data_IF_045934718130
#
_entry.id   IF_045934718130
#
_cell.length_a   1.000
_cell.length_b   1.000
_cell.length_c   1.000
_cell.angle_alpha   90.00
_cell.angle_beta   90.00
_cell.angle_gamma   90.00
#
_symmetry.space_group_name_H-M   'P 1'
#
loop_
_entity.id
_entity.type
_entity.pdbx_description
1 polymer ?
#
# COMPACT_ATOMS: atom_id res chain seq x y z
N UNK A 1 -1.36 7.86 10.56
CA UNK A 1 -1.44 7.02 9.31
C UNK A 1 -1.87 5.70 10.06
N UNK A 2 -2.42 5.09 8.69
CA UNK A 2 -1.88 3.36 8.63
C UNK A 2 -1.81 3.38 7.49
N UNK A 3 -0.38 2.57 7.03
CA UNK A 3 -0.18 2.11 6.25
C UNK A 3 1.15 0.81 6.56
N UNK A 4 0.99 0.06 5.41
CA UNK A 4 1.77 -1.38 5.41
C UNK A 4 3.19 -1.23 5.07
N UNK A 5 3.99 -1.51 6.07
CA UNK A 5 5.27 -1.64 5.71
C UNK A 5 5.75 -2.78 4.65
N UNK A 6 6.41 -2.57 3.26
CA UNK A 6 6.77 -2.87 2.17
C UNK A 6 8.30 -2.99 2.21
N UNK A 7 9.38 -1.98 2.31
CA UNK A 7 10.39 -2.27 2.66
C UNK A 7 11.07 -2.00 3.62
N UNK A 8 11.91 -2.87 4.30
CA UNK A 8 12.83 -2.89 6.11
C UNK A 8 14.17 -1.99 5.27
N UNK A 9 14.59 -2.07 6.47
CA UNK A 9 16.28 -1.81 6.28
C UNK A 9 17.14 -1.95 5.81
N UNK A 10 17.56 -1.26 4.29
CA UNK A 10 18.57 -1.93 3.30
C UNK A 10 18.19 -2.53 2.56
N UNK A 11 16.54 -3.13 2.21
CA UNK A 11 16.32 -3.27 1.04
C UNK A 11 16.14 -2.02 0.02
N UNK A 12 16.11 -2.83 -1.12
CA UNK A 12 15.90 -1.03 -2.36
C UNK A 12 14.51 -2.12 -3.11
N UNK A 13 13.54 -0.70 -3.14
CA UNK A 13 12.55 -0.53 -3.46
C UNK A 13 12.46 -0.07 -4.85
N UNK A 14 11.30 -0.82 -5.57
CA UNK A 14 11.12 -0.08 -6.93
C UNK A 14 9.78 -0.12 -7.44
N UNK A 15 8.84 1.13 -7.84
CA UNK A 15 7.73 1.00 -7.90
C UNK A 15 7.92 1.74 -9.74
N UNK A 16 7.42 0.67 -10.73
CA UNK A 16 7.23 0.64 -12.14
C UNK A 16 5.85 0.24 -12.22
N UNK A 17 4.99 1.04 -13.07
CA UNK A 17 4.02 0.38 -13.77
C UNK A 17 2.88 -0.12 -13.12
N UNK A 18 2.60 0.04 -11.86
CA UNK A 18 1.89 0.10 -10.74
C UNK A 18 2.71 -1.14 -10.11
N UNK A 19 3.24 -1.99 -10.51
CA UNK A 19 4.50 -2.92 -9.72
C UNK A 19 5.07 -2.83 -8.54
N UNK A 20 5.08 -3.41 -7.36
CA UNK A 20 6.36 -3.14 -6.69
C UNK A 20 7.18 -4.26 -6.97
N UNK A 21 8.63 -4.21 -6.73
CA UNK A 21 9.78 -5.19 -6.92
C UNK A 21 10.52 -4.88 -5.77
N UNK A 22 11.22 -5.94 -5.04
CA UNK A 22 12.25 -5.70 -4.23
C UNK A 22 13.24 -6.55 -3.67
N UNK A 23 14.57 -5.69 -4.14
CA UNK A 23 15.62 -6.54 -3.79
C UNK A 23 16.18 -6.58 -2.35
N UNK A 24 15.95 -7.78 -1.46
CA UNK A 24 16.82 -7.64 -0.12
C UNK A 24 17.85 -7.36 0.20
N UNK A 25 17.67 -6.12 1.55
CA UNK A 25 19.45 -6.15 1.91
C UNK A 25 20.20 -7.35 1.77
N UNK A 26 21.63 -6.66 0.90
CA UNK A 26 22.76 -7.44 0.63
C UNK A 26 24.06 -7.74 1.80
N UNK A 27 24.10 -8.53 2.78
CA UNK A 27 25.09 -7.99 3.73
C UNK A 27 26.68 -8.83 2.99
N UNK A 28 26.49 -9.72 1.98
CA UNK A 28 27.54 -9.96 1.42
C UNK A 28 28.50 -9.48 0.34
N UNK A 29 29.01 -10.27 -0.19
CA UNK A 29 29.55 -10.30 -2.18
C UNK A 29 28.62 -9.93 -2.66
N UNK A 30 28.90 -7.99 -3.34
CA UNK A 30 27.61 -8.08 -4.56
C UNK A 30 27.45 -9.64 -5.66
N UNK A 31 28.44 -10.46 -5.66
CA UNK A 31 27.72 -11.55 -6.58
C UNK A 31 26.83 -12.47 -5.61
N UNK A 32 26.87 -12.10 -4.60
CA UNK A 32 25.50 -13.09 -3.88
C UNK A 32 24.14 -12.50 -3.71
N UNK A 33 24.06 -11.28 -3.91
CA UNK A 33 23.13 -10.57 -3.58
C UNK A 33 21.59 -10.97 -4.69
N UNK A 34 20.75 -11.06 -3.72
CA UNK A 34 19.13 -11.32 -4.47
C UNK A 34 19.33 -10.38 -5.46
N UNK A 35 18.23 -10.59 -6.54
CA UNK A 35 17.60 -10.12 -7.90
C UNK A 35 16.46 -9.36 -7.47
N UNK A 36 16.45 -7.94 -7.83
CA UNK A 36 15.09 -7.38 -8.08
C UNK A 36 14.04 -8.21 -8.71
N UNK A 37 13.16 -8.62 -7.63
CA UNK A 37 11.90 -9.45 -8.21
C UNK A 37 10.36 -8.68 -7.82
N UNK A 38 9.78 -8.65 -8.75
CA UNK A 38 8.32 -8.71 -8.53
C UNK A 38 7.79 -9.29 -7.35
N UNK A 39 7.25 -8.05 -6.51
CA UNK A 39 6.28 -8.49 -5.08
C UNK A 39 5.06 -8.97 -5.94
N UNK A 40 4.59 -10.38 -5.67
CA UNK A 40 3.67 -11.47 -6.21
C UNK A 40 2.14 -10.58 -6.07
N UNK A 41 1.01 -10.85 -7.49
CA UNK A 41 0.28 -10.27 -7.12
C UNK A 41 -0.72 -10.79 -7.91
N UNK A 42 -1.69 -11.39 -7.66
CA UNK A 42 -3.28 -12.15 -7.46
C UNK A 42 -4.47 -11.34 -7.85
N UNK A 43 -4.95 -11.45 -9.10
CA UNK A 43 -5.84 -10.39 -9.43
C UNK A 43 -7.26 -11.41 -8.67
N UNK A 44 -8.11 -10.40 -7.72
CA UNK A 44 -9.18 -10.76 -7.09
C UNK A 44 -10.83 -10.63 -8.14
N UNK A 45 -11.10 -9.14 -8.24
CA UNK A 45 -11.80 -8.53 -9.21
C UNK A 45 -11.56 -7.45 -9.18
N UNK A 46 -12.92 -7.45 -9.48
CA UNK A 46 -12.76 -5.67 -10.35
C UNK A 46 -14.45 -5.08 -10.18
N UNK A 47 -15.07 -3.92 -9.61
CA UNK A 47 -15.97 -3.29 -9.48
C UNK A 47 -16.72 -3.26 -8.04
N UNK A 48 -16.18 -4.34 -7.13
CA UNK A 48 -16.65 -4.23 -5.78
C UNK A 48 -16.45 -2.76 -4.91
N UNK A 49 -15.30 -2.13 -5.58
CA UNK A 49 -15.51 -1.02 -4.64
C UNK A 49 -15.11 0.75 -6.29
N UNK A 50 -15.80 1.51 -5.83
CA UNK A 50 -15.87 2.71 -6.88
C UNK A 50 -15.28 3.81 -6.31
N UNK A 51 -14.33 4.49 -7.01
CA UNK A 51 -13.40 5.72 -6.72
C UNK A 51 -13.64 6.68 -7.89
N UNK A 52 -13.72 7.81 -8.09
CA UNK A 52 -13.60 8.61 -8.74
C UNK A 52 -14.28 8.11 -10.26
N UNK A 53 -15.55 7.66 -9.93
CA UNK A 53 -16.45 6.99 -11.17
C UNK A 53 -15.66 6.05 -11.69
N UNK A 54 -14.59 5.52 -11.27
CA UNK A 54 -14.04 4.42 -11.82
C UNK A 54 -13.90 3.32 -10.74
N UNK A 55 -14.59 1.89 -11.45
CA UNK A 55 -14.68 0.58 -10.43
C UNK A 55 -13.14 -0.11 -10.57
N UNK A 56 -12.78 0.57 -9.21
CA UNK A 56 -11.35 -0.40 -8.52
C UNK A 56 -11.11 -1.68 -9.03
N UNK A 57 -9.79 -2.26 -9.14
CA UNK A 57 -9.48 -3.16 -9.00
C UNK A 57 -8.91 -3.94 -7.73
N UNK A 58 -9.20 -5.08 -7.77
CA UNK A 58 -8.60 -5.82 -5.86
C UNK A 58 -8.09 -7.23 -6.53
N UNK A 59 -6.53 -6.78 -5.79
CA UNK A 59 -5.33 -7.69 -5.82
C UNK A 59 -5.05 -8.39 -4.38
N UNK A 60 -4.62 -9.80 -4.54
CA UNK A 60 -4.20 -9.85 -3.56
C UNK A 60 -2.73 -9.57 -3.62
N UNK A 61 -1.37 -8.94 -2.90
CA UNK A 61 -0.15 -8.79 -2.76
C UNK A 61 0.40 -10.01 -1.82
N UNK A 62 1.40 -10.35 -1.99
CA UNK A 62 2.00 -11.65 -1.19
C UNK A 62 3.60 -10.58 -0.65
N UNK A 63 4.06 -10.31 0.49
CA UNK A 63 4.97 -10.07 0.67
C UNK A 63 5.98 -10.76 1.88
N UNK A 64 6.85 -11.70 1.46
CA UNK A 64 7.30 -12.81 2.36
C UNK A 64 6.30 -13.65 2.23
N UNK A 65 5.49 -14.07 3.63
CA UNK A 65 4.50 -15.15 4.12
C UNK A 65 3.20 -13.85 4.21
N UNK A 66 3.26 -12.85 4.41
CA UNK A 66 2.15 -12.03 4.39
C UNK A 66 1.26 -11.83 2.91
N UNK A 67 -0.23 -12.46 2.87
CA UNK A 67 -0.81 -11.72 1.87
C UNK A 67 -1.97 -10.80 2.79
N UNK A 68 -1.96 -9.47 1.54
CA UNK A 68 -3.13 -8.35 1.92
C UNK A 68 -3.52 -8.14 0.73
N UNK A 69 -4.75 -7.52 0.59
CA UNK A 69 -5.54 -6.96 -0.35
C UNK A 69 -5.14 -5.42 -0.73
N UNK A 70 -5.26 -5.21 -2.25
CA UNK A 70 -4.73 -3.63 -2.47
C UNK A 70 -5.81 -3.41 -3.49
N UNK A 71 -6.44 -1.94 -3.60
CA UNK A 71 -6.78 -1.37 -4.08
C UNK A 71 -6.53 -0.61 -5.35
N UNK A 72 -6.05 -0.78 -6.72
CA UNK A 72 -5.88 -0.09 -7.75
C UNK A 72 -6.64 0.31 -8.94
N UNK A 73 -6.60 1.55 -9.10
CA UNK A 73 -7.47 2.35 -10.09
C UNK A 73 -7.11 1.61 -11.59
N UNK A 74 -7.76 1.42 -12.48
CA UNK A 74 -7.65 1.28 -13.89
C UNK A 74 -6.89 2.37 -14.52
N UNK A 75 -7.19 3.38 -14.70
CA UNK A 75 -6.85 4.41 -15.51
C UNK A 75 -5.86 5.22 -14.92
N UNK A 76 -5.75 5.90 -13.24
CA UNK A 76 -4.93 6.52 -12.91
C UNK A 76 -3.35 6.22 -12.79
N UNK A 77 -2.61 6.89 -13.40
CA UNK A 77 -1.04 6.97 -13.70
C UNK A 77 -0.50 7.98 -12.59
N UNK A 78 0.13 7.66 -11.98
CA UNK A 78 1.40 8.50 -11.34
C UNK A 78 2.65 8.29 -11.86
N UNK A 79 2.73 9.52 -12.64
CA UNK A 79 4.16 10.00 -12.70
C UNK A 79 5.00 9.93 -11.99
N UNK A 80 6.43 9.14 -11.86
CA UNK A 80 7.41 9.19 -11.38
C UNK A 80 8.09 10.46 -10.78
N UNK A 81 7.87 11.36 -11.95
CA UNK A 81 8.23 13.13 -11.62
C UNK A 81 7.79 13.12 -9.90
N UNK A 82 6.13 13.07 -9.62
CA UNK A 82 5.62 13.44 -8.63
C UNK A 82 6.16 12.45 -6.90
N UNK A 83 7.23 11.69 -7.67
CA UNK A 83 7.82 10.73 -6.28
C UNK A 83 8.70 11.07 -5.74
N UNK A 84 9.02 11.13 -4.00
CA UNK A 84 10.32 11.41 -3.40
C UNK A 84 11.25 10.74 -3.99
N UNK A 85 12.18 11.96 -4.89
CA UNK A 85 13.26 11.10 -5.17
C UNK A 85 14.56 10.89 -3.86
N UNK A 86 14.83 10.24 -3.32
CA UNK A 86 15.94 10.17 -3.12
C UNK A 86 17.50 10.74 -3.82
N UNK A 87 18.99 11.04 -2.97
CA UNK A 87 19.55 11.74 -3.50
C UNK A 87 20.34 10.04 -4.01
N UNK A 88 20.69 9.90 -5.23
CA UNK A 88 21.89 9.38 -5.88
C UNK A 88 20.88 7.97 -6.56
N UNK A 89 19.86 7.71 -6.45
CA UNK A 89 18.68 6.97 -6.72
C UNK A 89 18.07 7.09 -8.36
N UNK A 90 16.97 6.35 -8.63
CA UNK A 90 16.27 7.06 -9.66
C UNK A 90 14.77 7.32 -8.86
N UNK A 91 14.07 8.11 -9.42
CA UNK A 91 12.89 8.87 -8.91
C UNK A 91 11.63 7.99 -8.61
N UNK A 92 11.77 6.15 -8.68
CA UNK A 92 10.83 5.35 -8.61
C UNK A 92 11.69 3.82 -7.65
N UNK A 93 13.40 4.67 -7.45
CA UNK A 93 13.89 3.35 -7.08
C UNK A 93 14.26 4.37 -5.10
N UNK A 94 14.44 3.38 -4.46
CA UNK A 94 14.30 3.52 -2.97
C UNK A 94 15.75 2.87 -2.25
N UNK A 95 16.60 3.40 -1.88
CA UNK A 95 17.41 2.28 -1.15
C UNK A 95 16.76 2.08 0.20
N UNK A 96 15.88 1.94 1.06
CA UNK A 96 15.78 2.04 2.52
C UNK A 96 16.84 2.41 3.95
N UNK A 97 17.08 3.34 4.34
CA UNK A 97 18.01 3.77 5.33
C UNK A 97 17.94 2.54 6.47
N UNK A 98 18.95 2.36 7.50
CA UNK A 98 18.76 1.53 8.44
C UNK A 98 18.31 2.74 9.28
N UNK A 99 17.27 1.74 10.32
CA UNK A 99 16.59 2.30 11.23
C UNK A 99 15.06 3.03 10.49
N UNK A 100 15.03 2.79 9.53
CA UNK A 100 13.73 3.24 8.49
C UNK A 100 12.49 2.60 7.57
N UNK A 101 11.92 2.47 7.26
CA UNK A 101 10.85 1.72 6.54
C UNK A 101 10.29 2.48 5.27
N UNK A 102 10.16 1.78 4.15
CA UNK A 102 9.51 2.51 2.99
C UNK A 102 7.86 1.74 3.01
N UNK A 103 6.82 2.80 3.63
CA UNK A 103 5.20 1.97 3.31
C UNK A 103 4.48 2.67 2.32
N UNK A 104 3.74 1.71 2.09
CA UNK A 104 2.61 1.95 0.74
C UNK A 104 1.02 1.70 1.36
N UNK A 105 0.01 2.59 1.20
CA UNK A 105 -1.15 2.27 1.61
C UNK A 105 -1.92 1.10 0.35
N UNK A 106 -2.92 0.03 1.25
CA UNK A 106 -3.60 -0.30 0.49
C UNK A 106 -4.14 0.00 -1.02
N UNK A 107 -4.86 1.23 -0.27
CA UNK A 107 -5.60 2.03 -1.50
C UNK A 107 -4.33 2.35 -2.23
N UNK A 108 -3.69 1.82 -3.85
CA UNK A 108 -2.88 2.49 -3.81
C UNK A 108 -2.57 3.64 -4.94
N UNK A 109 -3.73 3.92 -5.59
CA UNK A 109 -3.56 4.97 -6.36
C UNK A 109 -3.99 6.61 -5.93
N UNK A 110 -4.88 5.91 -4.47
CA UNK A 110 -4.99 7.02 -3.49
C UNK A 110 -4.50 7.50 -2.21
N UNK A 111 -3.39 6.72 -2.51
CA UNK A 111 -2.42 6.78 -0.94
C UNK A 111 -1.35 7.79 -1.44
N UNK A 112 -0.85 8.30 -0.28
CA UNK A 112 -0.05 9.40 -0.25
C UNK A 112 0.53 8.89 0.81
N UNK A 113 1.62 8.28 0.89
CA UNK A 113 3.09 7.20 1.05
C UNK A 113 4.16 7.38 0.74
N UNK A 114 5.09 6.56 1.28
CA UNK A 114 6.68 6.77 1.00
C UNK A 114 7.02 6.91 -0.52
N UNK A 115 6.49 6.94 -1.37
CA UNK A 115 6.45 7.25 -3.23
C UNK A 115 6.38 8.74 -3.58
N UNK A 116 5.32 9.35 -1.90
CA UNK A 116 5.49 10.98 -1.81
C UNK A 116 6.29 11.73 -1.47
N UNK A 117 6.51 11.04 -0.11
CA UNK A 117 7.12 11.55 1.51
C UNK A 117 8.38 11.11 1.98
N UNK A 118 8.81 9.97 1.61
CA UNK A 118 9.79 9.10 1.68
C UNK A 118 9.66 8.29 2.99
N UNK A 119 10.85 7.94 3.43
CA UNK A 119 10.49 6.97 4.90
C UNK A 119 10.11 7.16 5.90
N UNK A 120 9.67 6.39 6.95
CA UNK A 120 9.53 6.19 7.92
C UNK A 120 10.13 5.90 8.91
N UNK A 121 11.04 6.86 9.85
CA UNK A 121 11.54 6.18 11.02
C UNK A 121 11.32 5.08 11.86
N UNK A 122 12.00 4.54 12.56
CA UNK A 122 11.15 3.09 13.59
C UNK A 122 11.04 4.42 14.37
N UNK A 123 11.05 5.14 15.59
CA UNK A 123 10.52 5.84 16.31
C UNK A 123 9.23 6.91 15.90
N UNK A 124 8.62 6.68 14.69
CA UNK A 124 7.26 7.14 14.40
C UNK A 124 6.58 5.79 14.07
N UNK A 125 7.05 5.07 14.38
CA UNK A 125 6.00 3.37 14.31
C UNK A 125 5.50 3.56 15.90
N UNK A 126 4.11 3.41 16.15
CA UNK A 126 3.55 3.75 17.47
C UNK A 126 3.39 2.25 17.77
N UNK A 127 2.82 1.73 16.83
CA UNK A 127 2.39 -0.44 17.07
C UNK A 127 2.07 -0.68 15.62
N UNK A 128 1.98 -2.08 15.87
CA UNK A 128 1.57 -3.02 14.49
C UNK A 128 -0.57 -3.29 15.05
N UNK A 129 -1.05 -2.76 13.59
CA UNK A 129 -2.52 -2.85 13.62
C UNK A 129 -3.50 -4.23 13.97
N UNK A 130 -3.28 -4.70 15.21
CA UNK A 130 -3.79 -6.03 15.47
C UNK A 130 -5.58 -6.66 15.28
N UNK A 131 -6.62 -6.01 14.97
CA UNK A 131 -8.00 -5.84 15.09
C UNK A 131 -8.13 -4.49 14.51
N UNK A 132 -10.12 -4.98 13.52
CA UNK A 132 -10.73 -3.71 13.36
C UNK A 132 -11.44 -4.00 14.49
N UNK A 133 -11.80 -2.47 15.04
CA UNK A 133 -12.70 -2.67 15.88
C UNK A 133 -14.38 -2.17 15.73
N UNK A 134 -14.41 -1.67 14.31
CA UNK A 134 -15.55 -1.29 13.59
C UNK A 134 -15.67 -0.48 12.28
N UNK A 135 -16.76 -0.74 11.75
CA UNK A 135 -16.68 -0.49 9.82
C UNK A 135 -18.03 -0.37 9.71
N UNK A 136 -17.94 0.91 9.12
CA UNK A 136 -19.31 1.22 8.67
C UNK A 136 -19.49 1.54 6.84
N UNK A 137 -20.74 1.32 6.87
CA UNK A 137 -21.45 2.27 5.89
C UNK A 137 -22.20 2.86 5.34
N UNK A 138 -21.40 3.86 4.35
CA UNK A 138 -22.24 5.24 4.01
C UNK A 138 -22.95 5.39 2.87
N UNK A 139 -22.75 4.47 1.80
CA UNK A 139 -23.44 4.44 0.50
C UNK A 139 -24.92 4.85 0.64
N UNK A 140 -25.40 5.71 -0.06
CA UNK A 140 -26.86 5.98 0.13
C UNK A 140 -27.06 6.24 -1.17
N UNK A 141 -28.39 5.73 -1.32
CA UNK A 141 -29.51 6.21 -2.77
C UNK A 141 -30.18 7.31 -2.89
N UNK A 142 -29.96 8.43 -3.44
CA UNK A 142 -30.54 9.62 -3.72
C UNK A 142 -31.44 9.90 -3.13
N UNK A 143 -32.75 9.45 -2.37
CA UNK A 143 -33.72 9.07 -2.12
C UNK A 143 -33.86 9.18 -0.35
N UNK A 144 -32.67 8.78 0.06
CA UNK A 144 -32.59 8.72 1.37
C UNK A 144 -32.37 9.94 2.47
N UNK A 145 -33.12 9.87 3.16
CA UNK A 145 -33.42 11.40 3.96
C UNK A 145 -32.18 11.71 5.17
N UNK A 146 -31.71 10.64 5.54
CA UNK A 146 -30.40 10.95 6.12
C UNK A 146 -29.58 12.23 5.61
N UNK A 147 -28.41 12.68 6.27
CA UNK A 147 -27.13 13.16 5.85
C UNK A 147 -25.96 11.88 5.74
N UNK A 148 -25.61 12.41 4.46
CA UNK A 148 -24.43 10.91 4.31
C UNK A 148 -23.19 10.91 5.12
N UNK A 149 -23.15 11.41 6.22
CA UNK A 149 -21.82 11.55 7.60
C UNK A 149 -22.62 10.76 8.90
N UNK A 150 -23.76 10.27 8.58
CA UNK A 150 -24.52 9.26 9.26
C UNK A 150 -24.15 7.91 8.60
N UNK A 151 -23.83 6.93 8.94
CA UNK A 151 -23.82 5.59 8.86
C UNK A 151 -24.84 4.62 8.02
N UNK A 152 -25.21 4.24 6.99
CA UNK A 152 -26.52 3.35 6.68
C UNK A 152 -26.46 1.90 6.97
N UNK A 153 -24.98 1.55 7.62
CA UNK A 153 -24.92 0.13 7.82
C UNK A 153 -23.46 -0.23 9.29
N UNK A 154 -23.73 -1.01 9.88
CA UNK A 154 -22.47 -1.99 10.00
C UNK A 154 -21.89 -3.10 9.31
N UNK A 155 -20.53 -3.07 9.26
CA UNK A 155 -20.08 -4.35 7.98
C UNK A 155 -19.18 -4.99 9.03
N UNK A 156 -20.30 -5.98 10.02
CA UNK A 156 -19.71 -7.03 11.28
C UNK A 156 -18.60 -8.04 10.63
N UNK A 157 -18.79 -8.53 9.46
CA UNK A 157 -18.30 -9.38 8.43
C UNK A 157 -16.05 -8.26 8.44
N UNK A 158 -16.26 -7.39 8.48
CA UNK A 158 -14.67 -7.30 8.94
C UNK A 158 -14.65 -6.77 10.49
N UNK A 159 -14.99 -7.23 11.18
CA UNK A 159 -14.79 -6.52 12.85
C UNK A 159 -14.10 -8.02 13.07
N UNK A 160 -12.99 -8.01 13.86
CA UNK A 160 -11.80 -9.55 14.08
C UNK A 160 -10.80 -8.90 14.27
N UNK A 161 -10.07 -9.67 14.22
CA UNK A 161 -8.35 -9.79 14.18
C UNK A 161 -7.62 -9.63 12.98
N UNK A 162 -6.61 -9.13 12.86
CA UNK A 162 -5.76 -8.98 11.30
C UNK A 162 -5.06 -9.74 11.65
N UNK A 163 -4.85 -11.11 10.42
CA UNK A 163 -4.06 -11.88 10.40
C UNK A 163 -2.64 -11.35 9.98
#
# INVERSE_FOLDING_TARGET
YIKRVVGLPGDTVVYQNKQVYIKSKCDGAQSQCGKLTPVPLDFVERGEFVQDMAKLMRYTETLGDVKHDILRHPIREISPVNFYTQPGTRSNEWIVPEGHYFVLGDNRDNSRDSRFWGFVPDANLVGKAVAIWISFEFERRPEDLLPGWIPSGVRFERVGGID
#
